data_IF_026300038772
#
_entry.id   IF_026300038772
#
_cell.length_a   1.000
_cell.length_b   1.000
_cell.length_c   1.000
_cell.angle_alpha   90.00
_cell.angle_beta   90.00
_cell.angle_gamma   90.00
#
_symmetry.space_group_name_H-M   'P 1'
#
loop_
_entity.id
_entity.type
_entity.pdbx_description
1 polymer ?
#
# COMPACT_ATOMS: atom_id res chain seq x y z
N UNK A 1 -3.52 6.04 4.98
CA UNK A 1 -2.48 6.11 5.37
C UNK A 1 -1.19 5.16 5.34
N UNK A 2 -0.34 5.36 5.43
CA UNK A 2 0.75 3.98 5.37
C UNK A 2 1.56 4.10 6.29
N UNK A 3 1.62 3.03 6.82
CA UNK A 3 2.51 2.10 8.34
C UNK A 3 4.12 2.19 7.60
N UNK A 4 5.25 2.54 8.31
CA UNK A 4 6.74 1.89 7.82
C UNK A 4 7.10 1.44 8.65
N UNK A 5 7.31 -0.29 9.05
CA UNK A 5 8.31 -0.96 10.24
C UNK A 5 9.59 -0.28 10.08
N UNK A 6 10.08 -0.41 10.88
CA UNK A 6 11.78 0.01 11.47
C UNK A 6 12.82 -0.09 10.09
N UNK A 7 13.07 0.55 9.66
CA UNK A 7 13.98 0.19 8.47
C UNK A 7 13.19 0.16 6.84
N UNK A 8 12.28 0.63 7.39
CA UNK A 8 10.85 0.38 5.93
C UNK A 8 11.00 1.89 4.98
N UNK A 9 11.01 3.17 5.92
CA UNK A 9 10.66 3.90 4.77
C UNK A 9 11.90 4.54 3.79
N UNK A 10 11.29 5.35 2.76
CA UNK A 10 12.22 5.28 2.00
C UNK A 10 13.59 6.20 2.25
N UNK A 11 14.37 6.27 1.79
CA UNK A 11 15.48 6.96 2.28
C UNK A 11 15.87 7.15 4.22
N UNK A 12 15.34 5.79 4.47
CA UNK A 12 15.56 5.32 5.78
C UNK A 12 17.47 4.84 5.89
N UNK A 13 18.46 5.84 6.09
CA UNK A 13 19.60 5.51 6.19
C UNK A 13 20.35 5.09 7.33
N UNK A 14 20.43 4.39 8.14
CA UNK A 14 21.03 3.94 9.19
C UNK A 14 20.37 3.63 10.19
N UNK A 15 20.85 3.31 11.62
CA UNK A 15 20.00 3.06 13.07
C UNK A 15 19.33 4.34 13.46
N UNK A 16 19.69 5.55 13.44
CA UNK A 16 19.45 6.68 13.98
C UNK A 16 18.88 7.69 13.35
N UNK A 17 18.55 7.43 12.07
CA UNK A 17 17.67 7.94 10.99
C UNK A 17 16.44 8.22 11.50
N UNK A 18 15.63 9.85 11.65
CA UNK A 18 14.76 10.36 11.50
C UNK A 18 14.26 10.99 10.27
N UNK A 19 13.14 11.03 10.11
CA UNK A 19 12.29 11.49 8.97
C UNK A 19 12.75 13.41 8.78
N UNK A 20 12.84 13.82 7.89
CA UNK A 20 13.45 15.29 7.77
C UNK A 20 12.46 15.98 8.07
N UNK A 21 11.62 17.28 8.26
CA UNK A 21 10.68 17.78 7.94
C UNK A 21 10.59 19.32 9.63
N UNK A 22 10.05 20.10 9.57
CA UNK A 22 9.29 20.94 10.90
C UNK A 22 9.01 20.24 11.75
N UNK A 23 9.26 20.64 13.29
CA UNK A 23 8.54 20.14 14.34
C UNK A 23 6.94 19.78 14.34
N UNK A 24 6.32 19.01 14.20
CA UNK A 24 4.82 18.95 14.93
C UNK A 24 4.74 18.78 16.11
N UNK A 25 3.23 19.04 17.05
CA UNK A 25 3.10 18.56 18.26
C UNK A 25 2.93 16.93 17.75
N UNK A 26 3.55 16.47 19.34
CA UNK A 26 3.57 14.94 19.58
C UNK A 26 2.35 14.21 19.00
N UNK A 27 1.87 12.82 18.69
CA UNK A 27 1.31 11.84 18.44
C UNK A 27 1.53 10.99 19.52
N UNK A 28 0.02 10.65 20.21
CA UNK A 28 0.11 9.65 21.24
C UNK A 28 1.70 9.66 22.46
N UNK A 29 1.93 10.99 22.48
CA UNK A 29 3.29 11.27 23.22
C UNK A 29 4.73 10.44 22.64
N UNK A 30 4.46 10.24 21.19
CA UNK A 30 5.70 9.68 20.54
C UNK A 30 5.76 11.13 19.21
N UNK A 31 7.64 11.27 19.47
CA UNK A 31 7.63 12.42 18.44
C UNK A 31 7.35 12.27 17.17
N UNK A 32 6.86 13.68 16.49
CA UNK A 32 6.18 13.29 15.17
C UNK A 32 6.89 15.13 14.33
N UNK A 33 6.76 15.13 13.31
CA UNK A 33 7.62 15.93 11.88
C UNK A 33 6.37 16.07 11.14
N UNK A 34 6.46 17.40 10.78
CA UNK A 34 5.74 17.87 9.18
C UNK A 34 6.82 17.83 7.40
N UNK A 35 6.16 16.93 7.41
CA UNK A 35 6.80 16.73 6.35
C UNK A 35 6.27 17.21 4.85
N UNK A 36 5.97 18.92 4.41
CA UNK A 36 5.21 19.10 3.70
C UNK A 36 3.96 19.64 4.14
N UNK A 37 2.88 19.01 3.64
CA UNK A 37 1.33 18.68 4.56
C UNK A 37 1.40 17.15 5.36
N UNK A 38 2.37 16.66 5.32
CA UNK A 38 2.02 15.46 5.83
C UNK A 38 2.77 14.97 7.09
N UNK A 39 1.86 14.39 8.18
CA UNK A 39 2.44 14.21 9.24
C UNK A 39 3.34 12.96 9.32
N UNK A 40 4.46 12.71 9.58
CA UNK A 40 5.33 11.40 9.91
C UNK A 40 5.41 11.78 11.51
N UNK A 41 5.13 10.59 12.74
CA UNK A 41 5.23 10.27 13.48
C UNK A 41 5.56 8.59 13.90
N UNK A 42 6.48 8.66 14.95
CA UNK A 42 7.04 7.56 15.50
C UNK A 42 5.73 6.65 15.94
N UNK A 43 5.49 5.79 15.44
CA UNK A 43 4.11 4.61 16.01
C UNK A 43 4.81 3.84 17.05
N UNK A 44 5.98 2.83 16.56
CA UNK A 44 6.73 2.18 17.23
C UNK A 44 8.00 2.48 17.76
N UNK A 45 9.06 1.86 18.57
CA UNK A 45 10.49 2.28 18.35
C UNK A 45 11.14 1.93 17.30
N UNK A 46 11.78 3.62 16.35
CA UNK A 46 12.07 3.40 15.41
C UNK A 46 11.64 2.78 14.24
N UNK A 47 9.66 2.74 14.35
CA UNK A 47 8.93 2.78 13.02
C UNK A 47 8.52 3.97 12.88
N UNK A 48 7.97 4.27 11.89
CA UNK A 48 7.41 5.60 11.53
C UNK A 48 6.41 5.90 10.93
N UNK A 49 4.99 6.12 11.21
CA UNK A 49 4.20 5.86 10.13
C UNK A 49 3.69 7.46 9.60
N UNK A 50 3.03 7.79 8.37
CA UNK A 50 2.71 9.04 7.40
C UNK A 50 1.07 9.03 7.36
N UNK A 51 0.44 9.92 7.76
CA UNK A 51 -0.88 10.10 7.00
C UNK A 51 -0.38 11.56 6.25
N UNK A 52 -0.77 11.22 4.74
CA UNK A 52 -1.18 11.97 3.48
C UNK A 52 -2.77 12.24 3.65
N UNK A 53 -2.90 13.27 3.42
CA UNK A 53 -4.25 13.58 2.52
C UNK A 53 -4.39 14.43 1.14
N UNK A 54 -5.51 13.37 0.86
CA UNK A 54 -4.97 13.80 -1.06
C UNK A 54 -5.82 14.99 -1.33
N UNK A 55 -6.72 15.72 -0.12
CA UNK A 55 -7.98 16.34 -0.57
C UNK A 55 -7.08 18.34 -0.19
N UNK A 56 -8.28 19.11 -0.76
CA UNK A 56 -7.57 20.44 -0.90
C UNK A 56 -9.01 20.88 0.65
N UNK A 57 -8.05 20.76 1.80
CA UNK A 57 -8.83 21.14 3.18
C UNK A 57 -7.62 22.75 3.21
N UNK A 58 -8.76 23.60 3.42
CA UNK A 58 -7.39 25.02 4.37
C UNK A 58 -7.16 24.50 5.75
N UNK A 59 -7.60 23.40 6.64
CA UNK A 59 -7.03 22.99 7.51
C UNK A 59 -5.96 21.69 7.43
N UNK A 60 -5.56 21.64 6.32
CA UNK A 60 -5.05 20.13 5.89
C UNK A 60 -4.08 19.75 7.19
N UNK A 61 -2.90 20.56 7.83
CA UNK A 61 -2.10 19.99 9.02
C UNK A 61 -2.54 19.27 10.29
N UNK A 62 -3.66 20.21 10.59
CA UNK A 62 -4.54 20.27 12.05
C UNK A 62 -5.20 18.76 11.66
N UNK A 63 -6.29 18.45 9.81
CA UNK A 63 -6.85 17.54 10.05
C UNK A 63 -5.95 16.17 10.17
N UNK A 64 -4.73 16.65 9.43
CA UNK A 64 -3.69 15.05 9.40
C UNK A 64 -2.88 14.83 10.50
N UNK A 65 -2.98 15.62 11.19
CA UNK A 65 -2.47 15.53 12.61
C UNK A 65 -3.55 14.80 13.71
N UNK A 66 -4.64 15.01 13.71
CA UNK A 66 -5.86 14.54 14.32
C UNK A 66 -6.07 12.91 13.73
N UNK A 67 -6.07 12.85 12.56
CA UNK A 67 -5.75 11.59 11.60
C UNK A 67 -5.36 10.67 12.78
N UNK A 68 -3.97 11.20 12.71
CA UNK A 68 -2.47 10.85 13.21
C UNK A 68 -2.69 10.33 14.79
N UNK A 69 -3.08 10.89 15.54
CA UNK A 69 -3.91 10.99 17.11
C UNK A 69 -4.85 9.95 17.12
N UNK A 70 -5.98 9.49 16.43
CA UNK A 70 -7.00 8.92 16.34
C UNK A 70 -6.30 7.10 15.92
N UNK A 71 -5.07 6.69 15.23
CA UNK A 71 -4.52 5.24 15.18
C UNK A 71 -3.71 5.20 16.66
N UNK A 72 -4.22 3.91 17.11
CA UNK A 72 -4.18 3.02 18.35
C UNK A 72 -2.92 1.75 17.49
N UNK A 73 -1.81 1.87 18.04
CA UNK A 73 -1.21 0.58 18.12
C UNK A 73 -1.53 -0.36 18.72
N UNK A 74 -2.22 -1.79 18.47
CA UNK A 74 -2.76 -2.79 19.69
C UNK A 74 -1.86 -3.66 19.20
N UNK A 75 -0.45 -3.57 18.57
CA UNK A 75 0.51 -4.48 18.19
C UNK A 75 -0.08 -6.00 17.60
N UNK A 76 -1.27 -6.22 17.10
CA UNK A 76 -1.58 -7.00 15.95
C UNK A 76 -1.34 -7.27 15.23
N UNK A 77 -0.55 -7.69 14.27
CA UNK A 77 0.09 -8.73 13.05
C UNK A 77 -1.23 -7.58 11.95
N UNK A 78 -0.25 -7.04 11.29
CA UNK A 78 -0.89 -6.53 9.94
C UNK A 78 -1.37 -7.23 8.94
N UNK A 79 -2.86 -7.57 8.67
CA UNK A 79 -3.04 -8.90 8.08
C UNK A 79 -2.99 -8.24 6.30
N UNK A 80 -3.58 -8.71 5.48
CA UNK A 80 -3.68 -8.38 3.88
C UNK A 80 -4.49 -9.49 3.06
N UNK A 81 -5.27 -8.99 2.38
CA UNK A 81 -6.28 -9.75 1.95
C UNK A 81 -5.58 -10.83 0.83
N UNK A 82 -4.32 -10.91 0.23
CA UNK A 82 -4.03 -11.44 -1.10
C UNK A 82 -2.32 -11.82 -0.26
N UNK A 83 -2.09 -13.25 -0.95
CA UNK A 83 -0.26 -13.32 -0.48
C UNK A 83 0.25 -13.38 -2.01
N UNK A 84 1.52 -13.70 -1.96
CA UNK A 84 2.58 -13.67 -2.78
C UNK A 84 3.49 -14.69 -2.49
N UNK A 85 3.74 -15.04 -4.28
CA UNK A 85 4.73 -16.49 -3.73
C UNK A 85 6.01 -15.60 -2.73
N UNK A 86 6.91 -16.69 -1.41
CA UNK A 86 7.63 -16.59 -1.00
C UNK A 86 8.90 -16.43 -1.33
N UNK A 87 8.82 -16.76 -3.36
CA UNK A 87 9.91 -16.58 -3.64
C UNK A 87 10.57 -15.64 -4.25
N UNK A 88 9.61 -14.51 -4.38
CA UNK A 88 10.23 -13.30 -5.06
C UNK A 88 10.81 -12.55 -4.47
N UNK A 89 11.83 -11.99 -5.17
CA UNK A 89 13.09 -11.51 -3.95
C UNK A 89 12.51 -9.68 -4.07
N UNK A 90 11.34 -9.86 -2.99
CA UNK A 90 10.81 -8.48 -2.75
C UNK A 90 10.93 -8.11 -0.96
N UNK A 91 10.95 -6.92 -0.56
CA UNK A 91 10.87 -6.73 1.09
C UNK A 91 9.54 -6.31 1.28
N UNK A 92 8.57 -6.53 1.91
CA UNK A 92 7.33 -5.89 2.92
C UNK A 92 8.12 -4.83 3.52
N UNK A 93 7.88 -3.00 3.17
CA UNK A 93 8.21 -1.97 3.60
C UNK A 93 7.55 -0.84 3.85
N UNK A 94 6.34 -1.42 3.36
CA UNK A 94 5.21 -0.66 3.82
C UNK A 94 3.76 -1.10 3.92
N UNK A 95 2.71 -0.89 4.64
CA UNK A 95 1.25 -0.93 4.84
C UNK A 95 0.66 0.04 4.12
N UNK A 96 -0.45 -0.23 3.17
CA UNK A 96 -1.29 1.28 2.63
C UNK A 96 -2.79 0.63 2.98
N UNK A 97 -3.27 1.35 4.38
CA UNK A 97 -4.70 1.71 4.37
C UNK A 97 -5.81 2.73 4.13
N UNK A 98 -6.35 2.60 2.74
CA UNK A 98 -6.98 3.51 2.01
C UNK A 98 -8.51 3.61 3.09
N UNK A 99 -8.57 5.09 3.89
CA UNK A 99 -9.48 5.56 4.37
C UNK A 99 -10.78 6.12 3.97
N UNK A 100 -11.28 5.43 3.51
CA UNK A 100 -12.85 5.47 2.70
C UNK A 100 -13.63 6.69 3.75
N UNK A 101 -14.05 7.98 2.65
CA UNK A 101 -14.72 8.57 3.70
C UNK A 101 -16.53 8.46 3.13
N UNK A 102 -17.61 8.08 3.93
CA UNK A 102 -18.43 7.26 4.22
C UNK A 102 -19.05 8.58 2.93
N UNK A 103 -19.95 8.04 1.96
CA UNK A 103 -20.52 8.89 0.91
C UNK A 103 -19.82 8.41 -0.54
N UNK A 104 -18.49 8.52 -1.21
CA UNK A 104 -17.94 7.70 -1.67
C UNK A 104 -18.27 6.76 -2.67
N UNK A 105 -18.85 6.63 -3.82
CA UNK A 105 -19.28 4.86 -4.35
C UNK A 105 -17.72 4.82 -5.15
N UNK A 106 -16.80 5.49 -4.77
CA UNK A 106 -15.38 4.72 -5.30
C UNK A 106 -14.93 3.83 -4.98
N UNK A 107 -15.13 2.21 -5.61
CA UNK A 107 -13.60 1.68 -6.46
C UNK A 107 -12.88 1.97 -5.54
N UNK A 108 -12.58 1.14 -4.72
CA UNK A 108 -11.52 1.45 -3.92
C UNK A 108 -10.57 0.26 -3.19
N UNK A 109 -9.38 0.94 -3.72
CA UNK A 109 -8.54 -0.27 -3.43
C UNK A 109 -9.07 -0.53 -1.76
N UNK A 110 -8.72 -1.77 -1.06
CA UNK A 110 -9.66 -2.35 0.35
C UNK A 110 -8.11 -2.39 1.25
N UNK A 111 -6.52 -3.00 0.65
CA UNK A 111 -5.65 -3.05 1.49
C UNK A 111 -4.35 -2.89 0.15
N UNK A 112 -3.24 -1.99 0.46
CA UNK A 112 -1.94 -2.45 -0.41
C UNK A 112 -0.96 -2.54 0.35
N UNK A 113 0.35 -3.10 -0.08
CA UNK A 113 1.44 -3.05 0.93
C UNK A 113 2.38 -2.59 -0.41
N UNK A 114 3.38 -1.35 -0.01
CA UNK A 114 4.77 -1.29 -0.70
C UNK A 114 5.57 -2.39 -0.16
N UNK A 115 6.27 -2.74 -1.33
CA UNK A 115 7.32 -3.96 -1.63
C UNK A 115 8.47 -3.45 -2.23
N UNK A 116 9.55 -3.86 -1.55
CA UNK A 116 11.17 -2.89 -1.82
C UNK A 116 11.58 -4.43 -2.93
N UNK A 117 12.11 -3.52 -4.02
CA UNK A 117 13.27 -4.62 -5.06
C UNK A 117 14.25 -3.60 -5.24
N UNK A 118 15.69 -3.95 -5.03
CA UNK A 118 16.40 -3.20 -5.67
C UNK A 118 16.85 -1.71 -5.20
N UNK A 119 15.65 -1.39 -4.39
CA UNK A 119 15.84 0.05 -4.32
C UNK A 119 14.63 1.33 -4.69
N UNK A 120 14.25 0.15 -5.40
CA UNK A 120 12.59 0.74 -5.74
C UNK A 120 11.85 -0.08 -5.08
N UNK A 121 9.93 0.95 -5.23
CA UNK A 121 9.07 0.04 -4.69
C UNK A 121 8.03 0.13 -5.21
N UNK A 122 7.24 -1.39 -5.24
CA UNK A 122 6.39 -1.56 -6.09
C UNK A 122 4.89 -1.53 -5.28
N UNK A 123 3.58 -1.26 -5.43
CA UNK A 123 2.32 -1.32 -4.67
C UNK A 123 1.72 -2.42 -5.24
N UNK A 124 1.45 -3.56 -4.36
CA UNK A 124 0.72 -4.99 -4.78
C UNK A 124 -0.95 -4.41 -3.89
N UNK A 125 -1.81 -4.31 -4.28
CA UNK A 125 -2.96 -4.36 -3.60
C UNK A 125 -4.39 -4.87 -4.27
N UNK A 126 -5.82 -5.04 -3.21
CA UNK A 126 -6.67 -5.39 -3.25
C UNK A 126 -7.98 -4.29 -4.20
N UNK A 127 -8.25 -4.44 -5.32
CA UNK A 127 -9.07 -3.53 -5.67
C UNK A 127 -11.05 -3.96 -5.54
N UNK A 128 -11.75 -3.59 -5.59
CA UNK A 128 -12.71 -3.93 -5.08
C UNK A 128 -13.88 -3.42 -6.32
N UNK A 129 -13.37 -2.48 -7.39
CA UNK A 129 -13.80 -1.57 -8.65
C UNK A 129 -12.55 -2.38 -9.82
N UNK A 130 -12.08 -3.84 -9.46
CA UNK A 130 -11.44 -3.81 -10.55
C UNK A 130 -12.36 -5.17 -11.36
N UNK A 131 -13.33 -4.62 -11.88
CA UNK A 131 -14.29 -6.08 -12.69
C UNK A 131 -14.13 -5.55 -14.34
N UNK A 132 -13.89 -6.97 -14.76
CA UNK A 132 -13.85 -7.00 -16.35
C UNK A 132 -14.89 -6.06 -16.73
N UNK A 133 -14.59 -5.71 -17.80
CA UNK A 133 -15.23 -4.74 -18.90
C UNK A 133 -16.70 -3.91 -18.39
N UNK A 134 -16.41 -3.45 -17.00
CA UNK A 134 -17.23 -2.46 -16.64
C UNK A 134 -16.50 -1.23 -16.05
N UNK A 135 -15.63 -1.57 -15.36
CA UNK A 135 -14.45 -0.16 -15.22
C UNK A 135 -12.85 -0.26 -15.32
N UNK A 136 -12.60 -1.42 -15.90
CA UNK A 136 -11.05 -2.22 -16.90
C UNK A 136 -11.27 -2.49 -18.07
N UNK A 137 -10.57 -2.23 -18.98
CA UNK A 137 -10.54 -3.36 -19.82
C UNK A 137 -9.60 -4.42 -19.75
N UNK A 138 -10.51 -5.76 -19.96
CA UNK A 138 -9.50 -7.05 -19.88
C UNK A 138 -8.64 -7.07 -21.61
N UNK A 139 -7.28 -6.07 -21.48
CA UNK A 139 -6.42 -5.84 -22.83
C UNK A 139 -5.46 -7.14 -22.69
N UNK A 140 -5.03 -7.96 -22.21
CA UNK A 140 -4.33 -8.84 -21.77
C UNK A 140 -4.66 -10.19 -20.82
N UNK A 141 -3.80 -11.09 -21.03
CA UNK A 141 -3.11 -12.25 -20.33
C UNK A 141 -2.42 -12.17 -18.87
N UNK A 142 -2.60 -12.44 -18.15
CA UNK A 142 -1.48 -12.80 -17.33
C UNK A 142 -1.74 -13.95 -16.14
N UNK A 143 -1.10 -14.89 -16.50
CA UNK A 143 -0.56 -16.49 -16.05
C UNK A 143 -2.51 -16.89 -16.61
N UNK A 144 -2.96 -17.08 -17.87
CA UNK A 144 -4.36 -17.20 -18.30
C UNK A 144 -5.01 -16.59 -17.19
N UNK A 145 -5.12 -15.40 -16.69
CA UNK A 145 -6.25 -14.74 -16.03
C UNK A 145 -6.40 -12.92 -16.63
N UNK A 146 -7.73 -12.83 -17.13
CA UNK A 146 -7.56 -11.67 -17.89
C UNK A 146 -7.15 -10.66 -16.71
N UNK A 147 -6.47 -9.65 -17.49
CA UNK A 147 -5.98 -8.56 -17.00
C UNK A 147 -5.97 -7.39 -17.53
N UNK A 148 -6.18 -5.97 -16.60
CA UNK A 148 -5.86 -4.75 -17.67
C UNK A 148 -4.39 -3.74 -17.31
N UNK A 149 -3.86 -3.85 -18.37
CA UNK A 149 -2.57 -3.44 -18.40
C UNK A 149 -2.51 -1.51 -18.08
N UNK A 150 -1.52 -0.81 -17.62
CA UNK A 150 -1.56 0.41 -17.69
C UNK A 150 -0.31 1.02 -17.57
N UNK A 151 -0.18 2.19 -17.96
CA UNK A 151 1.56 2.51 -18.09
C UNK A 151 2.31 2.47 -16.67
N UNK A 152 1.53 2.60 -15.73
CA UNK A 152 2.20 2.03 -14.48
C UNK A 152 1.94 0.78 -13.85
N UNK A 153 1.23 -0.24 -14.34
CA UNK A 153 0.71 -1.11 -13.65
C UNK A 153 0.15 -2.11 -14.83
N UNK A 154 -0.42 -3.44 -13.53
CA UNK A 154 -1.16 -4.49 -14.32
C UNK A 154 -2.09 -4.71 -13.04
N UNK A 155 -3.47 -5.20 -13.74
CA UNK A 155 -4.27 -5.59 -12.38
C UNK A 155 -4.29 -6.70 -13.32
N UNK A 156 -4.39 -7.68 -12.31
CA UNK A 156 -5.04 -8.65 -12.44
C UNK A 156 -6.66 -8.90 -12.17
N UNK A 157 -7.86 -9.21 -13.00
CA UNK A 157 -9.25 -9.23 -12.63
C UNK A 157 -9.62 -10.76 -12.13
N UNK A 158 -10.41 -10.96 -11.36
CA UNK A 158 -10.66 -11.92 -10.77
C UNK A 158 -11.88 -12.24 -11.68
N UNK A 159 -11.77 -13.83 -12.35
CA UNK A 159 -13.43 -13.81 -12.77
C UNK A 159 -14.51 -14.78 -12.44
N UNK A 160 -14.65 -14.41 -10.87
CA UNK A 160 -15.41 -14.42 -10.10
C UNK A 160 -16.02 -12.99 -10.11
N UNK A 161 -15.08 -12.10 -10.28
CA UNK A 161 -16.07 -10.63 -10.75
C UNK A 161 -16.69 -9.88 -9.33
N UNK A 162 -15.87 -9.76 -8.07
CA UNK A 162 -15.61 -8.88 -6.85
C UNK A 162 -14.46 -8.51 -6.84
N UNK A 163 -13.22 -8.50 -6.96
CA UNK A 163 -11.97 -8.09 -6.94
C UNK A 163 -11.16 -8.06 -7.84
N UNK A 164 -10.06 -7.61 -8.03
CA UNK A 164 -8.82 -7.41 -8.44
C UNK A 164 -7.40 -7.46 -8.06
N UNK A 165 -6.85 -7.92 -8.32
CA UNK A 165 -5.11 -7.65 -7.76
C UNK A 165 -4.26 -6.90 -8.58
N UNK A 166 -3.92 -5.62 -8.17
CA UNK A 166 -3.15 -4.49 -8.59
C UNK A 166 -2.57 -4.33 -8.36
N UNK A 167 -1.29 -4.48 -9.30
CA UNK A 167 0.31 -4.28 -8.80
C UNK A 167 0.94 -3.09 -10.13
N UNK A 168 1.44 -2.09 -9.38
CA UNK A 168 1.80 -0.76 -9.95
C UNK A 168 2.94 -0.39 -9.24
N UNK A 169 4.01 0.27 -9.83
CA UNK A 169 4.74 0.92 -9.10
C UNK A 169 4.52 2.33 -8.42
N UNK A 170 5.48 2.05 -6.99
CA UNK A 170 5.32 3.31 -6.08
C UNK A 170 5.34 4.48 -6.38
N UNK A 171 5.20 5.28 -6.03
CA UNK A 171 4.64 6.89 -6.16
C UNK A 171 6.84 7.47 -6.56
N UNK A 172 6.77 8.01 -7.59
CA UNK A 172 8.12 8.47 -7.81
C UNK A 172 9.44 7.22 -8.42
N UNK A 173 8.23 5.94 -9.04
CA UNK A 173 10.06 5.29 -8.98
C UNK A 173 9.39 4.77 -10.79
N UNK A 174 10.09 4.36 -11.47
CA UNK A 174 9.83 4.27 -12.78
C UNK A 174 9.90 2.06 -12.79
N UNK A 175 8.64 2.05 -14.16
CA UNK A 175 8.40 0.34 -14.49
C UNK A 175 9.71 -0.48 -14.90
N UNK A 176 10.93 0.65 -15.53
CA UNK A 176 11.83 0.00 -15.40
C UNK A 176 12.54 -0.35 -14.69
N UNK A 177 12.22 0.20 -13.12
CA UNK A 177 13.48 -0.38 -12.11
C UNK A 177 12.83 -2.10 -11.81
N UNK A 178 11.24 -2.32 -12.11
CA UNK A 178 10.73 -3.87 -12.60
C UNK A 178 11.14 -4.60 -13.33
N UNK A 179 11.61 -4.44 -14.28
CA UNK A 179 12.15 -4.98 -15.46
C UNK A 179 10.80 -4.87 -16.48
N UNK A 180 10.17 -3.39 -16.63
CA UNK A 180 9.09 -3.30 -17.32
C UNK A 180 7.98 -3.78 -17.01
N UNK A 181 7.01 -3.56 -17.85
CA UNK A 181 5.77 -4.32 -17.97
C UNK A 181 5.78 -6.10 -17.60
N UNK A 182 6.49 -6.55 -18.37
CA UNK A 182 6.59 -7.80 -18.04
C UNK A 182 6.97 -8.50 -16.64
N UNK A 183 8.09 -7.66 -15.94
CA UNK A 183 8.07 -7.74 -14.31
C UNK A 183 7.12 -7.62 -13.48
N UNK A 184 6.13 -6.33 -13.75
CA UNK A 184 5.30 -6.24 -13.23
C UNK A 184 3.98 -7.28 -13.19
N UNK A 185 3.82 -7.63 -14.70
CA UNK A 185 3.16 -9.33 -14.82
C UNK A 185 3.20 -10.16 -14.35
N UNK A 186 4.81 -10.61 -13.90
CA UNK A 186 5.32 -11.35 -13.27
C UNK A 186 5.20 -11.36 -11.89
N UNK A 187 5.25 -10.51 -11.14
CA UNK A 187 4.92 -10.41 -9.97
C UNK A 187 2.96 -10.10 -9.64
N UNK A 188 2.15 -9.58 -10.72
CA UNK A 188 0.89 -10.26 -10.15
C UNK A 188 0.61 -11.49 -10.65
N UNK A 189 1.24 -12.17 -11.55
CA UNK A 189 0.49 -13.39 -10.99
C UNK A 189 1.29 -14.10 -10.06
N UNK A 190 2.09 -13.67 -9.77
CA UNK A 190 1.90 -14.59 -8.03
C UNK A 190 0.84 -14.16 -7.12
N UNK A 191 0.81 -13.24 -7.32
CA UNK A 191 -0.40 -12.53 -6.58
C UNK A 191 -1.68 -13.09 -6.56
N UNK A 192 -2.07 -13.79 -5.39
CA UNK A 192 -3.49 -14.41 -5.29
C UNK A 192 -5.03 -13.58 -3.77
N UNK A 193 -5.53 -13.16 -4.02
CA UNK A 193 -6.39 -12.91 -3.28
C UNK A 193 -6.44 -14.65 -2.26
N UNK A 194 -7.00 -14.02 -1.40
CA UNK A 194 -7.40 -15.02 -0.05
C UNK A 194 -8.55 -15.41 -0.62
N UNK A 195 -9.66 -16.40 0.29
CA UNK A 195 -10.85 -16.91 -0.73
C UNK A 195 -11.92 -16.08 -0.12
N UNK A 196 -11.69 -15.13 0.95
CA UNK A 196 -13.04 -14.31 0.51
C UNK A 196 -12.42 -12.85 1.43
N UNK A 197 -11.88 -12.17 0.48
CA UNK A 197 -11.50 -10.49 0.73
C UNK A 197 -12.39 -9.80 1.80
N UNK A 198 -13.51 -9.45 1.64
CA UNK A 198 -14.69 -9.52 2.61
C UNK A 198 -14.31 -9.62 3.90
N UNK A 199 -14.30 -10.62 4.23
CA UNK A 199 -13.65 -11.34 5.71
C UNK A 199 -12.52 -11.44 5.88
N UNK A 200 -12.20 -10.24 6.95
CA UNK A 200 -11.36 -10.21 7.60
C UNK A 200 -10.27 -11.15 8.45
N UNK A 201 -11.18 -12.03 8.48
CA UNK A 201 -10.61 -13.40 9.62
C UNK A 201 -10.02 -13.95 8.32
N UNK A 202 -10.23 -14.04 7.02
CA UNK A 202 -9.58 -14.93 5.81
C UNK A 202 -8.07 -14.22 5.55
N UNK A 203 -7.53 -12.87 6.47
CA UNK A 203 -6.69 -12.08 5.59
C UNK A 203 -5.39 -13.08 6.00
N UNK A 204 -4.15 -12.96 5.46
CA UNK A 204 -3.25 -12.87 5.94
C UNK A 204 -2.45 -12.39 6.76
N UNK A 205 -1.51 -12.92 7.65
CA UNK A 205 -0.61 -12.44 8.33
C UNK A 205 0.96 -12.19 7.80
N UNK A 206 1.18 -11.25 7.08
CA UNK A 206 2.60 -10.91 5.74
C UNK A 206 1.66 -11.53 5.00
N UNK A 207 1.91 -10.97 3.17
CA UNK A 207 1.39 -11.35 2.37
C UNK A 207 2.66 -12.42 1.58
N UNK A 208 3.92 -12.56 2.52
CA UNK A 208 4.81 -13.55 1.97
C UNK A 208 4.81 -14.71 2.46
N UNK A 209 4.17 -14.64 3.31
CA UNK A 209 4.39 -16.35 4.08
C UNK A 209 3.33 -17.64 3.12
N UNK A 210 2.76 -17.34 2.20
CA UNK A 210 2.23 -18.03 1.39
C UNK A 210 2.55 -19.27 0.66
#
# INVERSE_FOLDING_TARGET
MTLYPAGGHPGQTGPDWRPAGDPAPDVAGRAAVWSGTDVVWEWADRAWAVVRLDAAFPDLRDRAHRVAQSVVADGRPVTVPFTLDPDVPVRLVAVRVPVRSTGSPAAGELAAVELARGGATVVVGLRSDALPGRDLPADALVAGRPAAVTGDGVTVLDPGGRYGVRVAVGHGDAVAAFGGIAGLSALAATAVPVPDPADRRSWTPDPLVG
#
